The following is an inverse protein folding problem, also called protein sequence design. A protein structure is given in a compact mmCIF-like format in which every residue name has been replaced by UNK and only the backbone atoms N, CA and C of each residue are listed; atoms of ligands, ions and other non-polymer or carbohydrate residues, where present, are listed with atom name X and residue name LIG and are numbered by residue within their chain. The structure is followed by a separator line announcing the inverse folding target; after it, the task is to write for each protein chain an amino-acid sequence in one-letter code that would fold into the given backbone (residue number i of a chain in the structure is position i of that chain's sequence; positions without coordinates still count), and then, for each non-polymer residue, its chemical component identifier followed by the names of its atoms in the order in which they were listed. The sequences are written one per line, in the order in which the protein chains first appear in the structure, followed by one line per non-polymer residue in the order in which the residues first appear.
data_IF_550042090598
#
_entry.id   IF_550042090598
#
_cell.length_a   1.000
_cell.length_b   1.000
_cell.length_c   1.000
_cell.angle_alpha   90.00
_cell.angle_beta   90.00
_cell.angle_gamma   90.00
#
_symmetry.space_group_name_H-M   'P 1'
#
loop_
_entity.id
_entity.type
_entity.pdbx_description
1 polymer ?
#
# COMPACT_ATOMS: atom_id res chain seq x y z
N UNK A 1 18.33 13.41 14.41
CA UNK A 1 17.56 12.28 14.84
C UNK A 1 16.25 12.21 14.66
N UNK A 2 15.46 11.45 15.01
CA UNK A 2 13.92 11.72 14.43
C UNK A 2 13.51 11.87 15.64
N UNK A 3 12.48 13.02 15.53
CA UNK A 3 11.65 13.41 16.48
C UNK A 3 10.37 12.91 16.57
N UNK A 4 10.06 11.81 15.09
CA UNK A 4 8.68 11.30 15.31
C UNK A 4 8.86 10.09 16.65
N UNK A 5 9.93 9.61 16.86
CA UNK A 5 10.01 8.81 18.29
C UNK A 5 9.22 8.69 19.12
N UNK A 6 8.80 9.73 19.51
CA UNK A 6 8.11 10.06 21.01
C UNK A 6 6.98 8.99 20.94
N UNK A 7 7.08 8.31 21.56
CA UNK A 7 6.83 6.96 21.85
C UNK A 7 6.11 6.30 21.24
N UNK A 8 5.58 6.99 20.29
CA UNK A 8 5.16 5.90 18.59
C UNK A 8 6.41 4.78 18.24
N UNK A 9 5.67 3.61 17.89
CA UNK A 9 6.22 2.80 17.58
C UNK A 9 6.69 2.50 16.02
N UNK A 10 7.79 2.30 15.69
CA UNK A 10 8.58 2.35 14.91
C UNK A 10 8.27 1.31 14.22
N UNK A 11 7.17 1.19 14.01
CA UNK A 11 6.83 -0.16 12.91
C UNK A 11 7.14 -0.08 11.34
N UNK A 12 7.24 1.09 11.01
CA UNK A 12 6.94 1.91 9.68
C UNK A 12 8.59 2.94 9.66
N UNK A 13 9.30 2.55 10.30
CA UNK A 13 10.36 3.22 10.43
C UNK A 13 12.17 2.61 10.27
N UNK A 14 12.41 2.51 9.72
CA UNK A 14 13.70 2.19 9.96
C UNK A 14 15.36 2.33 9.34
N UNK A 15 16.89 2.34 9.62
CA UNK A 15 17.41 3.27 9.31
C UNK A 15 17.12 4.43 8.69
N UNK A 16 16.35 5.03 9.61
CA UNK A 16 16.11 6.63 9.43
C UNK A 16 15.02 6.56 7.54
N UNK A 17 14.36 5.88 7.44
CA UNK A 17 13.59 5.29 6.29
C UNK A 17 12.22 5.33 6.79
N UNK A 18 10.84 5.99 6.80
CA UNK A 18 10.06 5.89 6.57
C UNK A 18 9.15 5.52 5.76
N UNK A 19 7.58 4.79 6.33
CA UNK A 19 7.42 4.42 4.94
C UNK A 19 6.35 5.36 4.66
N UNK A 20 6.22 6.77 5.13
CA UNK A 20 5.81 7.88 4.78
C UNK A 20 6.37 8.79 4.14
N UNK A 21 8.06 8.43 4.24
CA UNK A 21 8.73 9.13 2.50
C UNK A 21 8.87 8.20 1.48
N UNK A 22 8.76 6.80 1.55
CA UNK A 22 8.33 6.19 0.18
C UNK A 22 7.10 6.48 -0.14
N UNK A 23 6.02 6.48 0.50
CA UNK A 23 4.57 6.49 -0.16
C UNK A 23 4.70 7.81 -0.48
N UNK A 24 5.50 9.22 -0.39
CA UNK A 24 5.31 10.36 -0.83
C UNK A 24 6.43 10.20 -2.22
N UNK A 25 7.16 9.57 -1.96
CA UNK A 25 8.08 9.30 -2.65
C UNK A 25 7.92 9.24 -4.20
N UNK A 26 7.55 8.12 -4.04
CA UNK A 26 6.76 6.89 -5.53
C UNK A 26 5.38 7.48 -5.59
N UNK A 27 4.47 8.12 -4.85
CA UNK A 27 3.35 8.94 -5.08
C UNK A 27 2.25 7.48 -5.34
N UNK A 28 2.51 6.83 -3.94
CA UNK A 28 1.61 5.91 -4.11
C UNK A 28 0.17 6.20 -3.46
N UNK A 29 -1.01 5.47 -3.52
CA UNK A 29 -2.41 5.76 -3.67
C UNK A 29 -2.80 5.17 -2.28
N UNK A 30 -3.61 5.23 -1.70
CA UNK A 30 -4.40 4.44 -0.69
C UNK A 30 -3.95 3.44 -0.11
N UNK A 31 -4.09 2.58 -1.13
CA UNK A 31 -4.25 1.16 -1.54
C UNK A 31 -3.13 0.74 -1.55
N UNK A 32 -2.34 1.17 -1.96
CA UNK A 32 -0.68 0.68 -2.25
C UNK A 32 0.39 1.52 -0.96
N UNK A 33 -0.31 2.28 -0.94
CA UNK A 33 0.18 2.81 0.91
C UNK A 33 0.38 2.15 1.60
N UNK A 34 -1.21 1.84 1.65
CA UNK A 34 -1.62 0.74 2.81
C UNK A 34 -0.97 -0.18 2.98
N UNK A 35 -0.61 -1.18 1.72
CA UNK A 35 -0.48 -2.56 1.67
C UNK A 35 1.06 -2.42 2.23
N UNK A 36 1.83 -1.73 1.52
CA UNK A 36 3.07 -0.69 2.07
C UNK A 36 3.55 -1.13 3.45
N UNK A 37 2.94 -0.44 4.46
CA UNK A 37 2.49 -0.25 5.78
C UNK A 37 2.01 -1.44 6.69
N UNK A 38 1.35 -2.51 6.07
CA UNK A 38 1.25 -3.79 6.16
C UNK A 38 2.39 -4.19 6.37
N UNK A 39 3.12 -4.51 5.57
CA UNK A 39 4.08 -5.38 4.76
C UNK A 39 5.17 -4.77 5.77
N UNK A 40 5.25 -4.01 6.12
CA UNK A 40 6.42 -3.23 6.71
C UNK A 40 5.93 -3.71 8.24
N UNK A 41 4.87 -3.50 8.87
CA UNK A 41 4.37 -3.67 10.06
C UNK A 41 4.55 -5.13 10.28
N UNK A 42 4.04 -6.02 9.53
CA UNK A 42 4.11 -7.35 9.53
C UNK A 42 4.86 -7.91 10.48
N UNK A 43 5.18 -8.73 11.74
CA UNK A 43 6.00 -9.17 12.45
C UNK A 43 6.99 -8.02 13.53
N UNK A 44 6.93 -7.27 13.41
CA UNK A 44 7.59 -5.91 13.86
C UNK A 44 6.47 -4.90 14.98
N UNK A 45 4.95 -5.20 14.64
CA UNK A 45 4.19 -5.08 15.99
C UNK A 45 3.74 -6.34 16.84
N UNK A 46 3.63 -7.19 16.50
CA UNK A 46 3.31 -8.26 17.99
C UNK A 46 3.41 -9.66 16.63
N UNK A 47 2.79 -10.45 17.69
CA UNK A 47 2.64 -11.88 16.75
C UNK A 47 2.01 -12.02 15.96
N UNK A 48 1.10 -11.26 15.58
CA UNK A 48 -0.04 -10.99 14.52
C UNK A 48 0.44 -10.78 12.98
N UNK A 49 1.68 -11.50 12.51
CA UNK A 49 2.43 -11.58 11.14
C UNK A 49 1.54 -11.54 9.95
N UNK A 50 0.50 -13.09 10.31
CA UNK A 50 0.59 -13.71 9.44
C UNK A 50 -1.14 -12.56 8.73
N UNK A 51 -1.74 -12.20 9.80
CA UNK A 51 -2.68 -10.77 9.92
C UNK A 51 -2.41 -9.73 8.77
N UNK A 52 -1.52 -9.51 9.31
CA UNK A 52 -0.69 -8.33 8.56
C UNK A 52 -0.48 -8.40 7.18
N UNK A 53 0.21 -9.35 7.13
CA UNK A 53 0.14 -10.12 5.74
C UNK A 53 -0.61 -10.29 4.99
N UNK A 54 -1.81 -10.65 5.43
CA UNK A 54 -3.28 -10.71 4.83
C UNK A 54 -3.98 -9.30 4.56
N UNK A 55 -3.74 -7.94 5.49
CA UNK A 55 -4.28 -7.14 5.09
C UNK A 55 -3.64 -6.43 4.00
N UNK A 56 -2.43 -6.94 4.01
CA UNK A 56 -1.65 -5.97 2.66
C UNK A 56 -1.93 -6.75 1.76
N UNK A 57 -2.14 -7.94 1.79
CA UNK A 57 -2.67 -9.06 0.35
C UNK A 57 -4.29 -8.30 -0.05
N UNK A 58 -4.92 -7.94 0.78
CA UNK A 58 -6.08 -7.50 0.81
C UNK A 58 -6.15 -6.04 -0.19
N UNK A 59 -5.35 -5.18 0.78
CA UNK A 59 -5.27 -3.95 -0.23
C UNK A 59 -4.66 -4.25 -1.67
N UNK A 60 -3.72 -5.04 -1.99
CA UNK A 60 -2.85 -5.69 -3.05
C UNK A 60 -3.95 -5.39 -4.22
N UNK A 61 -5.22 -6.89 -3.88
CA UNK A 61 -6.41 -7.68 -4.36
C UNK A 61 -7.07 -5.78 -4.94
N UNK A 62 -7.41 -5.08 -4.02
CA UNK A 62 -8.62 -3.92 -4.37
C UNK A 62 -7.57 -3.55 -5.23
N UNK A 63 -6.22 -3.13 -5.30
CA UNK A 63 -6.06 -2.43 -6.22
C UNK A 63 -5.82 -2.76 -7.50
N UNK A 64 -5.73 -4.07 -8.04
CA UNK A 64 -5.51 -5.21 -8.51
C UNK A 64 -7.29 -4.83 -9.24
N UNK A 65 -8.23 -4.60 -8.38
CA UNK A 65 -9.41 -4.83 -8.53
C UNK A 65 -9.99 -3.53 -9.84
N UNK A 66 -9.03 -2.29 -9.54
CA UNK A 66 -9.83 -1.13 -10.06
C UNK A 66 -8.82 -1.03 -11.24
N UNK A 67 -7.72 -1.33 -10.97
CA UNK A 67 -6.83 -1.21 -12.36
C UNK A 67 -7.78 -2.01 -13.47
N UNK A 68 -8.16 -3.23 -13.06
CA UNK A 68 -8.88 -4.32 -14.07
C UNK A 68 -10.26 -3.56 -14.35
N UNK A 69 -10.99 -2.84 -13.49
CA UNK A 69 -11.99 -2.22 -13.95
C UNK A 69 -12.12 -0.59 -14.50
N UNK A 70 -10.89 -0.17 -14.21
CA UNK A 70 -10.40 0.81 -15.36
C UNK A 70 -9.83 0.54 -16.89
N UNK A 71 -9.17 -0.99 -17.04
CA UNK A 71 -8.98 -1.23 -18.55
C UNK A 71 -10.34 -1.83 -18.81
N UNK A 72 -11.18 -2.58 -18.47
CA UNK A 72 -12.40 -2.71 -19.01
C UNK A 72 -13.23 -1.32 -19.13
N UNK A 73 -13.04 -0.47 -18.65
CA UNK A 73 -13.68 0.65 -19.30
C UNK A 73 -13.16 1.03 -20.36
N UNK A 74 -11.64 1.20 -20.64
CA UNK A 74 -11.00 1.76 -21.24
C UNK A 74 -11.69 1.00 -22.53
N UNK A 75 -11.06 -0.37 -22.35
CA UNK A 75 -11.56 -1.16 -24.02
C UNK A 75 -12.95 -0.76 -24.67
N UNK A 76 -13.75 -1.02 -23.38
CA UNK A 76 -15.43 -0.22 -23.90
C UNK A 76 -15.64 0.61 -24.66
N UNK A 77 -14.45 1.61 -24.55
CA UNK A 77 -14.85 2.81 -24.78
C UNK A 77 -14.20 2.68 -25.93
N UNK A 78 -12.95 2.18 -26.21
CA UNK A 78 -12.44 1.69 -27.52
C UNK A 78 -13.49 1.38 -28.36
N UNK A 79 -13.21 -0.04 -28.39
CA UNK A 79 -15.19 -0.56 -29.09
C UNK A 79 -15.64 0.26 -29.40
N UNK A 80 -16.81 0.88 -28.87
CA UNK A 80 -17.60 1.42 -29.69
C UNK A 80 -16.94 3.00 -30.12
N UNK A 81 -15.78 3.43 -30.18
CA UNK A 81 -15.57 4.35 -30.73
C UNK A 81 -14.85 3.44 -32.19
N UNK A 82 -14.83 2.30 -32.58
CA UNK A 82 -14.54 1.62 -33.57
C UNK A 82 -16.04 1.37 -33.87
N UNK A 83 -16.92 1.17 -33.42
CA UNK A 83 -17.93 0.78 -34.37
C UNK A 83 -18.51 1.30 -35.08
#
# INVERSE_FOLDING_TARGET
MNSFDGGKANYYCANGIEAQDVIEAFELNFSRGSALKYLLRAGRKNDDEIRDLEKARAYIDREIQRLRAADDLRGLAQREAQA
#
